data_IF_801242901169
#
_entry.id   IF_801242901169
#
_cell.length_a   1.000
_cell.length_b   1.000
_cell.length_c   1.000
_cell.angle_alpha   90.00
_cell.angle_beta   90.00
_cell.angle_gamma   90.00
#
_symmetry.space_group_name_H-M   'P 1'
#
loop_
_entity.id
_entity.type
_entity.pdbx_description
1 polymer ?
#
# COMPACT_ATOMS: atom_id res chain seq x y z
N UNK A 1 6.40 -14.75 -3.36
CA UNK A 1 7.59 -13.69 -2.51
C UNK A 1 7.61 -14.70 -1.24
N UNK A 2 8.37 -14.57 -0.91
CA UNK A 2 9.32 -14.94 0.39
C UNK A 2 8.65 -14.29 2.05
N UNK A 3 7.36 -14.79 2.67
CA UNK A 3 7.13 -14.12 3.94
C UNK A 3 8.30 -14.56 5.22
N UNK A 4 8.74 -13.50 5.20
CA UNK A 4 9.54 -14.08 6.66
C UNK A 4 8.62 -13.37 7.88
N UNK A 5 8.18 -12.88 8.15
CA UNK A 5 6.87 -12.79 9.43
C UNK A 5 5.85 -11.98 8.96
N UNK A 6 4.93 -11.56 10.04
CA UNK A 6 3.81 -11.05 9.66
C UNK A 6 3.34 -9.98 10.53
N UNK A 7 3.25 -8.84 10.02
CA UNK A 7 3.39 -7.31 11.02
C UNK A 7 1.69 -7.15 11.70
N UNK A 8 1.04 -7.51 12.76
CA UNK A 8 -0.58 -6.84 12.95
C UNK A 8 -0.36 -5.39 13.12
N UNK A 9 -1.31 -4.94 11.96
CA UNK A 9 -1.57 -3.30 11.54
C UNK A 9 -3.32 -3.58 11.33
N UNK A 10 -4.07 -2.52 11.71
CA UNK A 10 -5.29 -2.18 11.92
C UNK A 10 -6.26 -3.30 11.86
N UNK A 11 -6.15 -4.23 12.56
CA UNK A 11 -6.76 -5.40 12.90
C UNK A 11 -6.67 -6.80 11.55
N UNK A 12 -5.24 -6.23 11.06
CA UNK A 12 -4.96 -6.74 9.65
C UNK A 12 -3.45 -7.60 10.23
N UNK A 13 -3.22 -9.09 9.54
CA UNK A 13 -1.82 -9.18 9.10
C UNK A 13 -0.75 -8.98 8.15
N UNK A 14 0.15 -7.71 7.76
CA UNK A 14 0.49 -7.86 7.04
C UNK A 14 1.87 -8.28 6.47
N UNK A 15 2.22 -8.55 5.20
CA UNK A 15 3.13 -9.74 5.01
C UNK A 15 4.74 -8.73 5.22
N UNK A 16 5.82 -9.32 5.91
CA UNK A 16 6.65 -8.97 5.64
C UNK A 16 7.75 -9.53 4.94
N UNK A 17 8.42 -9.55 3.76
CA UNK A 17 9.12 -9.95 3.02
C UNK A 17 10.43 -10.11 3.18
N UNK A 18 11.30 -11.47 3.43
CA UNK A 18 12.62 -11.55 3.26
C UNK A 18 13.18 -9.77 2.93
N UNK A 19 14.40 -9.76 3.51
CA UNK A 19 15.16 -8.62 2.97
C UNK A 19 14.79 -7.40 3.39
N UNK A 20 13.47 -7.08 4.00
CA UNK A 20 12.85 -5.98 4.32
C UNK A 20 12.71 -6.06 5.72
N UNK A 21 12.41 -4.90 6.03
CA UNK A 21 12.22 -4.23 7.83
C UNK A 21 11.12 -3.16 7.89
N UNK A 22 10.41 -3.46 8.99
CA UNK A 22 9.99 -2.19 9.16
C UNK A 22 9.53 -1.74 10.68
N UNK A 23 8.66 -0.39 10.34
CA UNK A 23 9.08 0.55 11.52
C UNK A 23 7.35 0.91 12.21
N UNK A 24 6.82 0.65 13.23
CA UNK A 24 5.94 0.48 13.26
C UNK A 24 5.80 1.85 14.59
N UNK A 25 4.18 2.72 14.84
CA UNK A 25 3.98 3.61 15.52
C UNK A 25 2.29 3.59 15.93
N UNK A 26 2.29 4.25 16.97
CA UNK A 26 1.23 4.25 17.26
C UNK A 26 1.04 5.96 18.04
N UNK A 27 0.33 6.59 17.03
CA UNK A 27 0.02 7.78 17.74
C UNK A 27 -0.65 7.85 19.31
N UNK A 28 -0.51 8.38 20.59
CA UNK A 28 -1.31 8.36 21.91
C UNK A 28 -2.27 9.00 21.38
N UNK A 29 -2.53 10.18 21.13
CA UNK A 29 -3.13 11.57 20.96
C UNK A 29 -4.91 10.96 20.04
N UNK A 30 -4.66 9.71 18.99
CA UNK A 30 -5.91 10.09 18.18
C UNK A 30 -5.57 7.90 17.89
N UNK A 31 -4.98 7.70 18.41
CA UNK A 31 -4.74 6.01 17.78
C UNK A 31 -4.01 5.63 16.94
N UNK A 32 -3.95 6.74 16.32
CA UNK A 32 -3.42 6.35 14.36
C UNK A 32 -2.36 5.44 14.44
N UNK A 33 -2.16 4.22 14.15
CA UNK A 33 -0.84 3.18 13.12
C UNK A 33 -0.51 3.69 12.20
N UNK A 34 0.73 4.13 12.44
CA UNK A 34 1.96 4.45 11.02
C UNK A 34 2.94 2.92 10.87
N UNK A 35 2.64 2.40 9.84
CA UNK A 35 3.72 1.58 9.42
C UNK A 35 4.51 1.37 8.01
N UNK A 36 5.77 1.88 8.36
CA UNK A 36 6.94 1.45 7.27
C UNK A 36 7.48 0.70 6.99
N UNK A 37 7.43 -0.07 5.81
CA UNK A 37 8.05 -1.00 5.68
C UNK A 37 9.34 -0.79 4.08
N UNK A 38 10.56 -1.10 4.49
CA UNK A 38 11.33 -0.67 4.12
C UNK A 38 12.40 -1.84 3.55
N UNK A 39 13.26 -1.86 2.49
CA UNK A 39 14.49 -2.79 2.00
C UNK A 39 15.21 -2.67 3.08
N UNK A 40 16.22 -3.47 3.81
CA UNK A 40 17.48 -3.60 4.34
C UNK A 40 18.80 -2.54 4.67
N UNK A 41 18.39 -2.19 2.63
CA UNK A 41 19.41 -1.13 2.48
C UNK A 41 18.67 0.51 2.70
N UNK A 42 17.88 0.68 3.55
CA UNK A 42 17.01 1.68 4.04
C UNK A 42 16.29 2.53 2.35
N UNK A 43 16.07 1.69 1.87
CA UNK A 43 15.04 2.24 0.66
C UNK A 43 13.46 2.03 1.03
N UNK A 44 12.53 3.16 0.99
CA UNK A 44 11.37 2.67 1.30
C UNK A 44 10.79 1.66 0.20
N UNK A 45 9.34 1.40 0.49
CA UNK A 45 9.12 0.78 -0.75
C UNK A 45 7.29 0.64 -0.02
N UNK A 46 6.67 0.38 1.13
CA UNK A 46 5.38 0.80 1.49
C UNK A 46 5.24 2.08 2.95
N UNK A 47 4.38 2.70 2.66
CA UNK A 47 3.95 2.77 3.86
C UNK A 47 2.23 3.26 4.06
N UNK A 48 1.87 2.65 5.43
CA UNK A 48 0.97 2.79 5.50
C UNK A 48 0.30 3.63 6.85
N UNK A 49 -1.04 4.39 6.49
CA UNK A 49 -1.95 4.89 8.17
C UNK A 49 -3.25 4.07 7.91
N UNK A 50 -3.73 3.82 9.58
CA UNK A 50 -4.77 3.11 9.70
C UNK A 50 -6.05 4.22 9.68
N UNK A 51 -6.21 5.14 8.94
CA UNK A 51 -6.62 6.24 8.67
C UNK A 51 -6.22 7.65 7.69
N UNK A 52 -6.06 7.00 6.58
CA UNK A 52 -5.42 7.85 5.73
C UNK A 52 -6.21 8.66 4.60
N UNK A 53 -6.53 10.17 5.02
CA UNK A 53 -7.73 11.11 4.18
C UNK A 53 -7.01 11.45 3.35
N UNK A 54 -5.96 11.32 2.94
CA UNK A 54 -5.25 12.12 1.94
C UNK A 54 -5.76 11.23 0.81
N UNK A 55 -5.69 10.03 0.52
CA UNK A 55 -6.16 9.56 -0.30
C UNK A 55 -7.85 9.43 -1.13
N UNK A 56 -8.34 9.98 0.07
CA UNK A 56 -10.18 10.63 -0.39
C UNK A 56 -9.87 11.92 -0.28
N UNK A 57 -8.61 12.73 -0.30
CA UNK A 57 -8.46 14.11 -0.56
C UNK A 57 -8.00 13.92 -2.12
N UNK A 58 -7.44 12.96 -2.19
CA UNK A 58 -6.64 13.58 -3.91
C UNK A 58 -7.65 12.39 -4.81
N UNK A 59 -8.35 11.67 -4.36
CA UNK A 59 -9.44 10.72 -5.30
C UNK A 59 -10.43 11.87 -5.48
N UNK A 60 -11.14 12.98 -4.72
CA UNK A 60 -11.83 13.86 -5.22
C UNK A 60 -11.29 15.26 -6.13
N UNK A 61 -9.79 15.19 -6.06
CA UNK A 61 -9.10 16.02 -7.04
C UNK A 61 -9.08 15.60 -8.58
N UNK A 62 -9.24 17.03 -8.92
CA UNK A 62 -8.97 16.91 -10.65
C UNK A 62 -7.68 16.25 -10.91
N UNK A 63 -7.00 16.64 -10.02
CA UNK A 63 -5.37 16.36 -10.56
C UNK A 63 -5.38 14.81 -10.57
N UNK A 64 -5.53 14.18 -10.15
CA UNK A 64 -5.43 12.54 -10.09
C UNK A 64 -6.52 11.73 -10.98
N UNK A 65 -6.58 10.51 -11.18
CA UNK A 65 -7.10 10.00 -11.88
C UNK A 65 -7.10 8.54 -11.14
N UNK A 66 -8.23 7.67 -10.80
CA UNK A 66 -8.50 6.73 -10.10
C UNK A 66 -8.98 5.36 -10.94
N UNK A 67 -7.79 4.50 -11.06
CA UNK A 67 -8.01 3.42 -11.40
C UNK A 67 -8.41 2.26 -10.37
N UNK A 68 -9.84 1.50 -10.87
CA UNK A 68 -10.05 0.41 -10.13
C UNK A 68 -9.93 -0.91 -10.55
N UNK A 69 -8.91 -1.81 -10.18
CA UNK A 69 -9.04 -3.17 -10.51
C UNK A 69 -9.31 -4.67 -9.73
N UNK A 70 -10.02 -5.06 -10.12
CA UNK A 70 -10.73 -6.16 -10.18
C UNK A 70 -9.63 -7.13 -8.91
N UNK A 71 -10.24 -8.03 -7.79
CA UNK A 71 -8.64 -9.16 -7.73
C UNK A 71 -9.13 -10.06 -8.26
N UNK A 72 -8.36 -10.83 -8.74
CA UNK A 72 -7.97 -12.07 -9.51
C UNK A 72 -8.66 -13.14 -9.06
N UNK A 73 -9.06 -13.01 -7.60
CA UNK A 73 -9.72 -14.10 -6.74
C UNK A 73 -10.89 -14.00 -6.96
N UNK A 74 -11.55 -12.98 -7.35
CA UNK A 74 -12.89 -12.34 -7.28
C UNK A 74 -13.24 -11.75 -5.57
N UNK A 75 -12.47 -11.62 -5.02
CA UNK A 75 -12.69 -10.93 -3.81
C UNK A 75 -12.22 -9.74 -3.56
N UNK A 76 -13.07 -8.60 -3.57
CA UNK A 76 -12.79 -7.66 -3.59
C UNK A 76 -11.71 -6.93 -4.73
N UNK A 77 -11.24 -5.25 -4.24
CA UNK A 77 -10.66 -4.71 -5.50
C UNK A 77 -10.03 -4.17 -5.15
N UNK A 78 -8.40 -3.42 -5.80
CA UNK A 78 -7.78 -2.34 -5.50
C UNK A 78 -7.70 -1.01 -6.22
N UNK A 79 -7.68 -0.10 -5.71
CA UNK A 79 -7.86 0.89 -6.44
C UNK A 79 -6.50 1.86 -6.05
N UNK A 80 -6.13 2.78 -7.42
CA UNK A 80 -4.42 3.36 -7.31
C UNK A 80 -4.79 4.64 -7.75
N UNK A 81 -4.41 5.76 -7.10
CA UNK A 81 -4.71 7.19 -7.29
C UNK A 81 -3.01 7.20 -8.14
N UNK A 82 -3.33 8.54 -9.51
CA UNK A 82 -2.15 8.36 -10.36
C UNK A 82 -2.55 10.21 -10.50
N UNK A 83 -1.32 10.67 -10.81
CA UNK A 83 -1.31 12.66 -10.96
C UNK A 83 -1.20 12.10 -12.32
N UNK A 84 -1.93 12.89 -13.01
CA UNK A 84 -2.67 13.01 -14.24
C UNK A 84 -1.04 13.77 -15.33
N UNK A 85 -0.59 14.52 -14.73
CA UNK A 85 0.39 14.74 -15.58
C UNK A 85 1.72 14.50 -15.49
N UNK A 86 2.13 13.59 -14.43
CA UNK A 86 3.33 13.32 -13.71
C UNK A 86 3.79 12.05 -14.02
N UNK A 87 4.90 11.88 -15.46
CA UNK A 87 5.58 10.43 -15.98
C UNK A 87 6.04 10.27 -14.85
N UNK A 88 6.97 10.37 -13.91
CA UNK A 88 7.77 10.45 -13.01
C UNK A 88 7.46 10.37 -11.67
N UNK A 89 5.98 10.00 -11.31
CA UNK A 89 5.77 9.90 -9.82
C UNK A 89 6.48 8.76 -9.51
N UNK A 90 7.45 8.75 -8.25
CA UNK A 90 7.53 7.33 -7.73
C UNK A 90 7.06 6.78 -6.56
N UNK A 91 5.69 7.81 -6.42
CA UNK A 91 4.73 7.14 -5.64
C UNK A 91 3.38 7.30 -5.82
N UNK A 92 2.45 6.37 -5.56
CA UNK A 92 1.01 6.20 -5.52
C UNK A 92 0.99 5.44 -4.12
N UNK A 93 -0.73 6.29 -3.84
CA UNK A 93 -1.59 5.82 -3.38
C UNK A 93 -2.28 4.65 -3.58
N UNK A 94 -2.89 3.24 -2.79
CA UNK A 94 -3.64 2.66 -3.07
C UNK A 94 -4.53 2.33 -1.87
N UNK A 95 -5.44 1.54 -2.49
CA UNK A 95 -6.59 1.37 -1.53
C UNK A 95 -6.65 -0.23 -2.04
N UNK A 96 -6.97 -0.98 -0.60
CA UNK A 96 -7.61 -2.59 -0.59
C UNK A 96 -8.88 -2.33 -0.54
N UNK A 97 -10.20 -2.96 -0.83
CA UNK A 97 -11.00 -2.94 -0.09
C UNK A 97 -11.78 -4.55 -0.72
N UNK A 98 -12.00 -5.07 0.38
CA UNK A 98 -12.74 -6.50 -0.19
C UNK A 98 -13.48 -6.51 1.59
N UNK A 99 -14.59 -7.44 1.45
CA UNK A 99 -15.28 -7.92 2.75
C UNK A 99 -14.90 -7.83 4.15
N UNK A 100 -15.26 -6.75 5.03
CA UNK A 100 -14.84 -6.89 5.97
C UNK A 100 -12.73 -6.11 5.99
N UNK A 101 -12.37 -5.71 5.14
CA UNK A 101 -11.50 -5.12 4.98
C UNK A 101 -11.18 -4.20 4.11
N UNK A 102 -10.18 -3.15 4.78
CA UNK A 102 -10.03 -1.69 3.93
C UNK A 102 -8.58 -1.11 4.42
N UNK A 103 -7.88 -1.44 3.26
CA UNK A 103 -5.98 -1.12 3.90
C UNK A 103 -5.47 -0.01 2.70
N UNK A 104 -5.15 1.01 3.18
CA UNK A 104 -4.75 2.21 2.38
C UNK A 104 -3.39 2.54 2.23
N UNK A 105 -2.61 2.87 1.56
CA UNK A 105 -1.18 2.77 1.58
C UNK A 105 -0.53 3.66 0.82
N UNK A 106 0.28 3.79 0.69
CA UNK A 106 1.62 4.52 -0.46
C UNK A 106 2.50 3.49 -0.64
N UNK A 107 2.54 3.33 -1.98
CA UNK A 107 3.77 2.66 -2.82
C UNK A 107 5.14 3.26 -3.36
N UNK A 108 6.17 3.17 -2.96
CA UNK A 108 7.54 4.17 -3.48
C UNK A 108 7.87 2.86 -4.58
N UNK A 109 7.99 3.65 -5.97
CA UNK A 109 8.46 3.06 -7.06
C UNK A 109 10.51 3.46 -7.07
N UNK A 110 11.33 2.53 -7.19
CA UNK A 110 12.48 2.42 -7.17
C UNK A 110 13.00 2.66 -8.83
N UNK A 111 14.09 3.43 -8.82
CA UNK A 111 14.20 4.44 -10.22
C UNK A 111 14.35 3.48 -11.70
N UNK A 112 14.11 1.91 -11.04
CA UNK A 112 14.45 0.88 -12.69
C UNK A 112 12.95 0.46 -12.84
N UNK A 113 12.16 0.83 -11.91
CA UNK A 113 10.74 0.39 -11.83
C UNK A 113 9.55 1.48 -12.53
N UNK A 114 8.67 0.77 -12.96
CA UNK A 114 7.66 1.42 -13.85
C UNK A 114 6.62 1.24 -12.86
N UNK A 115 5.16 1.98 -12.87
CA UNK A 115 4.08 1.93 -12.19
C UNK A 115 2.99 0.40 -12.43
N UNK A 116 3.01 0.82 -13.81
CA UNK A 116 2.08 -0.80 -14.09
C UNK A 116 3.22 -1.89 -14.47
N UNK A 117 4.21 -1.75 -15.09
CA UNK A 117 4.96 -3.00 -15.71
C UNK A 117 5.65 -3.35 -14.41
N UNK A 118 6.45 -3.34 -13.35
CA UNK A 118 6.86 -3.11 -11.81
C UNK A 118 6.19 -3.42 -11.05
N UNK A 119 5.78 -2.08 -10.46
CA UNK A 119 4.26 -1.56 -9.14
C UNK A 119 3.59 -2.78 -8.75
N UNK A 120 2.71 -2.35 -10.08
CA UNK A 120 1.19 -2.95 -9.79
C UNK A 120 1.35 -4.00 -9.94
N UNK A 121 2.17 -5.39 -10.75
CA UNK A 121 2.20 -6.86 -10.08
C UNK A 121 2.81 -7.23 -8.73
N UNK A 122 3.97 -6.06 -8.32
CA UNK A 122 4.42 -6.69 -6.58
C UNK A 122 3.22 -6.55 -5.81
N UNK A 123 2.57 -4.71 -6.21
CA UNK A 123 1.81 -4.45 -5.17
C UNK A 123 0.19 -5.71 -5.03
N UNK A 124 0.16 -6.22 -5.58
CA UNK A 124 -0.83 -7.34 -5.79
C UNK A 124 -0.08 -8.46 -5.44
N UNK A 125 0.83 -9.26 -5.39
CA UNK A 125 1.44 -9.80 -4.69
C UNK A 125 1.59 -10.05 -2.98
N UNK A 126 1.72 -8.20 -3.11
CA UNK A 126 1.92 -8.20 -1.33
C UNK A 126 0.00 -8.38 -0.85
N UNK A 127 -0.57 -7.78 -1.64
CA UNK A 127 -1.87 -7.28 -1.02
C UNK A 127 -2.40 -8.79 -1.11
N UNK A 128 -2.18 -9.96 -2.08
CA UNK A 128 -2.55 -11.21 -1.69
C UNK A 128 -1.89 -11.97 -0.58
N UNK A 129 -1.00 -11.35 -0.11
CA UNK A 129 -0.45 -12.05 1.32
C UNK A 129 -1.17 -11.31 2.60
N UNK A 130 -2.44 -10.30 2.42
CA UNK A 130 -2.68 -9.39 3.56
C UNK A 130 -3.84 -10.49 4.18
N UNK A 131 -3.93 -10.73 5.12
CA UNK A 131 -4.76 -11.75 6.32
C UNK A 131 -5.74 -10.72 7.14
N UNK A 132 -6.69 -11.05 7.85
CA UNK A 132 -7.69 -10.48 8.62
C UNK A 132 -7.15 -11.11 10.00
N UNK A 133 -6.46 -10.59 10.86
CA UNK A 133 -5.92 -10.73 12.36
C UNK A 133 -7.11 -11.81 13.17
#
# INVERSE_FOLDING_TARGET
MTVSERIPFSGLLLPLQEGYTYSYDRRTTDGLELLFISREDGRSRYYFESDMQEFDHKAASDAYSLTVYPRPDGDGEVSLLHRKRAATDRFFLFRLTKPGVTLTGEMCLWEDESPIGTGLPMLFDFLNEVKIL
#
